data_IF_309825913349
#
_entry.id   IF_309825913349
#
_cell.length_a   1.000
_cell.length_b   1.000
_cell.length_c   1.000
_cell.angle_alpha   90.00
_cell.angle_beta   90.00
_cell.angle_gamma   90.00
#
_symmetry.space_group_name_H-M   'P 1'
#
loop_
_entity.id
_entity.type
_entity.pdbx_description
1 polymer ?
#
# COMPACT_ATOMS: atom_id res chain seq x y z
N UNK A 1 -27.81 -26.99 -23.63
CA UNK A 1 -27.90 -25.48 -24.10
C UNK A 1 -28.76 -24.38 -23.07
N UNK A 2 -28.04 -23.91 -21.93
CA UNK A 2 -29.42 -23.27 -20.85
C UNK A 2 -27.59 -21.99 -21.23
N UNK A 3 -28.29 -20.51 -21.48
CA UNK A 3 -27.96 -19.51 -21.18
C UNK A 3 -27.91 -18.74 -20.44
N UNK A 4 -26.80 -18.20 -19.27
CA UNK A 4 -26.95 -18.07 -18.14
C UNK A 4 -27.28 -16.31 -18.38
N UNK A 5 -28.61 -15.84 -17.91
CA UNK A 5 -28.99 -14.70 -17.77
C UNK A 5 -28.44 -13.63 -16.99
N UNK A 6 -27.26 -12.72 -17.70
CA UNK A 6 -26.60 -11.95 -16.89
C UNK A 6 -27.73 -10.91 -16.11
N UNK A 7 -27.70 -10.81 -15.44
CA UNK A 7 -28.31 -10.49 -13.82
C UNK A 7 -27.77 -8.63 -14.19
N UNK A 8 -27.78 -7.76 -14.80
CA UNK A 8 -27.21 -6.45 -15.05
C UNK A 8 -27.74 -5.75 -13.85
N UNK A 9 -27.00 -5.78 -12.37
CA UNK A 9 -26.93 -4.97 -11.82
C UNK A 9 -27.15 -3.30 -12.10
N UNK A 10 -27.68 -2.88 -12.71
CA UNK A 10 -27.92 -1.35 -12.66
C UNK A 10 -26.84 -0.36 -11.32
N UNK A 11 -25.93 -0.29 -12.18
CA UNK A 11 -24.77 0.56 -10.70
C UNK A 11 -25.64 2.23 -11.16
N UNK A 12 -26.43 3.03 -10.10
CA UNK A 12 -26.94 4.21 -10.11
C UNK A 12 -25.91 5.11 -9.78
N UNK A 13 -25.61 5.07 -11.13
CA UNK A 13 -24.70 6.48 -11.38
C UNK A 13 -25.22 8.05 -10.55
N UNK A 14 -23.75 7.54 -9.17
CA UNK A 14 -23.48 8.69 -8.48
C UNK A 14 -22.87 9.82 -8.72
N UNK A 15 -22.57 9.94 -9.76
CA UNK A 15 -22.03 10.73 -10.93
C UNK A 15 -22.69 11.95 -10.85
N UNK A 16 -23.91 12.04 -11.10
CA UNK A 16 -24.78 13.30 -11.46
C UNK A 16 -24.98 14.22 -10.18
N UNK A 17 -24.94 13.44 -9.14
CA UNK A 17 -25.34 14.16 -7.68
C UNK A 17 -24.64 15.41 -7.40
N UNK A 18 -23.05 15.29 -7.91
CA UNK A 18 -22.28 16.21 -7.01
C UNK A 18 -21.53 17.84 -7.77
N UNK A 19 -22.10 18.79 -7.39
CA UNK A 19 -21.92 20.02 -8.28
C UNK A 19 -20.67 20.19 -8.55
N UNK A 20 -19.55 20.76 -9.61
CA UNK A 20 -18.35 20.90 -9.71
C UNK A 20 -17.57 21.38 -8.16
N UNK A 21 -18.35 22.10 -7.85
CA UNK A 21 -17.80 23.17 -6.34
C UNK A 21 -17.47 22.08 -5.36
N UNK A 22 -18.73 21.42 -5.53
CA UNK A 22 -18.90 20.06 -3.92
C UNK A 22 -18.00 19.58 -4.17
N UNK A 23 -17.60 19.02 -5.34
CA UNK A 23 -16.18 17.86 -5.96
C UNK A 23 -14.72 18.71 -5.10
N UNK A 24 -14.97 20.00 -5.80
CA UNK A 24 -13.54 20.83 -5.22
C UNK A 24 -13.57 21.10 -4.03
N UNK A 25 -14.30 21.44 -2.94
CA UNK A 25 -14.65 21.07 -2.00
C UNK A 25 -14.26 19.91 -0.78
N UNK A 26 -14.88 18.70 -1.60
CA UNK A 26 -14.43 17.46 -1.08
C UNK A 26 -12.74 17.34 -1.29
N UNK A 27 -12.69 17.49 -2.18
CA UNK A 27 -11.23 17.15 -2.86
C UNK A 27 -10.28 17.80 -2.07
N UNK A 28 -10.61 19.47 -1.68
CA UNK A 28 -9.60 20.32 -0.97
C UNK A 28 -9.40 20.27 0.90
N UNK A 29 -10.77 19.02 0.91
CA UNK A 29 -10.58 18.81 2.40
C UNK A 29 -10.44 17.30 2.44
N UNK A 30 -10.16 16.46 1.73
CA UNK A 30 -9.23 14.86 1.56
C UNK A 30 -8.00 14.84 1.10
N UNK A 31 -7.76 16.12 0.53
CA UNK A 31 -6.20 16.27 0.06
C UNK A 31 -5.25 16.28 0.98
N UNK A 32 -5.15 16.83 1.90
CA UNK A 32 -3.76 16.85 2.93
C UNK A 32 -4.22 15.68 3.30
N UNK A 33 -5.08 14.39 3.59
CA UNK A 33 -4.81 12.93 3.83
C UNK A 33 -4.69 11.93 2.95
N UNK A 34 -5.09 12.24 1.68
CA UNK A 34 -4.30 11.60 0.72
C UNK A 34 -2.82 12.45 0.40
N UNK A 35 -2.14 13.71 0.39
CA UNK A 35 -0.88 13.86 0.25
C UNK A 35 -0.06 12.55 1.17
N UNK A 36 -0.58 12.94 2.19
CA UNK A 36 0.13 11.87 3.07
C UNK A 36 -0.13 10.30 3.00
N UNK A 37 -0.64 9.82 2.36
CA UNK A 37 -0.91 8.38 1.87
C UNK A 37 -0.27 8.14 0.73
N UNK A 38 -0.33 9.41 -0.28
CA UNK A 38 0.48 9.24 -1.35
C UNK A 38 2.11 9.50 -1.33
N UNK A 39 2.75 10.77 -0.43
CA UNK A 39 3.99 10.60 -0.08
C UNK A 39 4.30 9.23 0.92
N UNK A 40 3.60 8.94 1.54
CA UNK A 40 3.98 7.25 1.82
C UNK A 40 3.88 6.36 0.58
N UNK A 41 3.20 6.55 0.36
CA UNK A 41 3.17 5.55 -1.33
C UNK A 41 4.26 6.13 -2.53
N UNK A 42 4.83 6.83 -2.60
CA UNK A 42 6.18 7.25 -2.86
C UNK A 42 7.38 7.10 -2.43
N UNK A 43 7.14 7.14 -1.06
CA UNK A 43 8.67 6.85 -1.06
C UNK A 43 9.26 5.74 -1.32
N UNK A 44 10.90 6.04 -1.29
CA UNK A 44 11.57 4.43 -1.50
C UNK A 44 12.16 4.02 -0.36
N UNK A 45 12.34 5.19 0.65
CA UNK A 45 12.48 5.09 1.83
C UNK A 45 12.11 5.14 2.96
N UNK A 46 11.63 4.72 4.33
CA UNK A 46 10.83 5.17 5.38
C UNK A 46 11.27 4.29 6.52
N UNK A 47 11.12 5.42 7.78
CA UNK A 47 11.49 4.46 9.41
C UNK A 47 10.39 3.69 9.77
N UNK A 48 10.73 2.52 10.48
CA UNK A 48 9.79 1.25 11.16
C UNK A 48 8.88 1.40 11.34
N UNK A 49 8.65 2.96 12.36
CA UNK A 49 7.06 3.08 12.62
C UNK A 49 6.34 3.96 11.59
N UNK A 50 6.87 4.42 11.13
CA UNK A 50 6.07 4.99 9.65
C UNK A 50 5.70 3.44 8.66
N UNK A 51 6.74 2.66 8.62
CA UNK A 51 6.33 1.33 7.83
C UNK A 51 5.62 0.64 8.79
N UNK A 52 5.81 0.32 9.93
CA UNK A 52 4.35 -0.38 10.38
C UNK A 52 2.86 -0.10 10.85
N UNK A 53 3.10 1.14 10.42
CA UNK A 53 1.72 1.99 10.40
C UNK A 53 1.00 2.11 8.72
N UNK A 54 1.85 2.12 7.77
CA UNK A 54 1.19 1.99 6.69
C UNK A 54 1.40 0.15 5.86
N UNK A 55 2.39 -0.26 6.24
CA UNK A 55 2.03 -1.70 6.31
C UNK A 55 0.60 -2.25 7.00
N UNK A 56 0.37 -1.89 8.40
CA UNK A 56 -0.44 -2.22 9.21
C UNK A 56 -0.02 -3.45 10.20
N UNK A 57 1.47 -3.21 10.44
CA UNK A 57 2.00 -4.69 11.63
C UNK A 57 2.72 -3.77 12.51
N UNK A 58 3.00 -4.50 13.71
CA UNK A 58 3.70 -3.94 14.35
C UNK A 58 5.19 -3.66 14.25
N UNK A 59 6.21 -3.40 15.34
CA UNK A 59 6.94 -2.67 14.85
C UNK A 59 7.74 -3.62 15.41
N UNK A 60 7.38 -4.57 16.02
CA UNK A 60 8.25 -5.63 16.65
C UNK A 60 8.37 -6.68 15.38
N UNK A 61 7.09 -6.79 14.68
CA UNK A 61 7.45 -7.53 13.55
C UNK A 61 8.23 -7.19 12.36
N UNK A 62 7.92 -5.54 12.08
CA UNK A 62 9.29 -4.94 11.42
C UNK A 62 10.85 -5.76 11.19
N UNK A 63 10.95 -5.73 12.85
CA UNK A 63 12.16 -5.53 13.62
C UNK A 63 12.88 -7.76 12.72
N UNK A 64 11.69 -8.07 13.34
CA UNK A 64 11.82 -9.66 12.64
C UNK A 64 12.46 -9.58 11.48
N UNK A 65 11.30 -9.13 10.57
CA UNK A 65 11.29 -9.39 9.23
C UNK A 65 12.36 -8.82 8.36
N UNK A 66 13.13 -7.56 9.50
CA UNK A 66 14.45 -7.37 9.02
C UNK A 66 15.76 -8.33 9.74
N UNK A 67 15.81 -8.52 10.75
CA UNK A 67 16.45 -9.43 10.84
C UNK A 67 16.37 -10.72 9.81
N UNK A 68 15.18 -11.45 9.61
CA UNK A 68 15.24 -12.32 8.55
C UNK A 68 15.72 -12.22 7.50
N UNK A 69 15.87 -10.74 7.04
CA UNK A 69 16.15 -10.48 5.60
C UNK A 69 15.21 -10.60 4.60
N UNK A 70 13.67 -10.68 5.34
CA UNK A 70 12.59 -10.81 4.77
C UNK A 70 11.94 -9.11 3.84
N UNK A 71 12.29 -8.25 4.92
CA UNK A 71 12.56 -6.34 4.25
C UNK A 71 14.44 -5.69 4.64
N UNK A 72 14.67 -5.24 3.33
CA UNK A 72 15.67 -5.17 3.44
C UNK A 72 16.13 -3.41 4.11
N UNK A 73 17.48 -3.86 4.35
CA UNK A 73 17.71 -1.64 5.18
C UNK A 73 17.90 -0.96 4.18
N UNK A 74 17.45 0.21 4.14
CA UNK A 74 18.26 1.05 3.17
C UNK A 74 19.78 1.28 3.28
N UNK A 75 20.26 2.05 2.57
CA UNK A 75 21.84 2.45 2.08
C UNK A 75 21.68 3.95 3.13
N UNK A 76 22.38 3.47 4.17
CA UNK A 76 22.27 4.61 5.00
C UNK A 76 23.83 4.68 5.19
N UNK A 77 24.51 5.86 4.84
CA UNK A 77 26.35 6.12 4.77
C UNK A 77 26.75 5.31 5.95
N UNK A 78 27.33 4.32 6.58
CA UNK A 78 28.63 3.56 7.27
C UNK A 78 28.05 3.57 8.97
N UNK A 79 26.97 4.34 9.36
CA UNK A 79 26.95 4.40 11.07
C UNK A 79 25.36 3.39 11.36
N UNK A 80 25.69 2.18 10.28
CA UNK A 80 24.08 1.27 10.83
C UNK A 80 24.47 0.61 12.03
N UNK A 81 25.14 0.63 13.19
CA UNK A 81 25.33 -0.17 14.17
C UNK A 81 24.07 0.34 15.79
N UNK A 82 23.37 1.65 15.02
CA UNK A 82 22.70 2.50 16.02
C UNK A 82 20.88 1.75 15.68
N UNK A 83 20.56 0.87 16.46
CA UNK A 83 18.84 0.43 16.16
C UNK A 83 18.08 1.66 15.16
N UNK A 84 18.13 3.16 15.88
CA UNK A 84 17.25 4.05 15.78
C UNK A 84 17.32 5.03 14.71
N UNK A 85 18.66 4.45 13.83
CA UNK A 85 18.97 4.86 12.81
C UNK A 85 18.54 4.21 11.20
N UNK A 86 17.61 2.98 12.02
CA UNK A 86 17.08 2.07 10.56
C UNK A 86 16.25 2.49 9.81
N UNK A 87 16.37 2.48 8.43
CA UNK A 87 15.59 2.88 7.53
C UNK A 87 15.41 1.40 6.51
N UNK A 88 13.81 1.58 6.59
CA UNK A 88 13.76 0.43 5.44
C UNK A 88 13.42 0.50 3.87
N UNK A 89 14.06 0.12 3.08
CA UNK A 89 13.79 -0.10 1.81
C UNK A 89 12.84 -0.69 1.37
N UNK A 90 11.91 0.49 0.96
CA UNK A 90 10.12 0.16 1.01
C UNK A 90 10.35 -0.11 -1.01
N UNK A 91 11.08 0.60 -1.58
CA UNK A 91 10.77 0.09 -2.78
C UNK A 91 11.44 -1.45 -3.30
N UNK A 92 12.53 -1.94 -2.54
CA UNK A 92 12.67 -3.03 -3.14
C UNK A 92 11.67 -4.10 -2.48
N UNK A 93 10.85 -3.71 -0.78
CA UNK A 93 9.92 -4.66 -0.37
C UNK A 93 8.62 -4.73 -1.56
N UNK A 94 8.08 -3.53 -2.01
CA UNK A 94 7.57 -3.33 -3.09
C UNK A 94 7.81 -4.35 -4.12
N UNK A 95 8.99 -4.03 -4.89
CA UNK A 95 9.18 -4.80 -5.47
C UNK A 95 9.76 -6.07 -5.56
N UNK A 96 9.80 -6.96 -4.72
CA UNK A 96 9.15 -8.26 -3.96
C UNK A 96 8.41 -8.83 -4.23
N UNK A 97 7.10 -7.73 -3.68
CA UNK A 97 5.34 -7.91 -3.81
C UNK A 97 5.18 -8.08 -4.95
N UNK A 98 5.12 -7.30 -5.68
CA UNK A 98 5.29 -7.37 -7.56
C UNK A 98 5.56 -8.54 -8.12
N UNK A 99 6.96 -9.03 -7.22
CA UNK A 99 7.51 -10.26 -8.25
C UNK A 99 6.69 -11.58 -7.73
N UNK A 100 6.41 -12.06 -6.56
CA UNK A 100 5.73 -12.36 -5.71
C UNK A 100 4.23 -12.64 -6.47
N UNK A 101 3.58 -11.84 -6.99
CA UNK A 101 2.22 -11.18 -6.64
C UNK A 101 2.17 -12.24 -8.72
N UNK A 102 3.56 -11.73 -9.06
CA UNK A 102 3.35 -12.29 -10.94
C UNK A 102 3.51 -13.94 -10.54
N UNK A 103 4.27 -14.35 -9.36
CA UNK A 103 3.87 -16.10 -9.29
C UNK A 103 3.19 -16.58 -8.46
N UNK A 104 1.98 -15.36 -8.30
CA UNK A 104 0.58 -16.09 -7.71
C UNK A 104 -0.25 -16.93 -8.26
N UNK A 105 -0.93 -17.95 -8.16
CA UNK A 105 -2.18 -18.48 -8.98
C UNK A 105 -3.31 -18.22 -8.37
N UNK A 106 -4.01 -17.75 -8.78
CA UNK A 106 -6.05 -17.58 -8.25
C UNK A 106 -6.13 -18.46 -7.83
N UNK A 107 -6.60 -18.33 -6.53
CA UNK A 107 -7.25 -19.43 -5.81
C UNK A 107 -8.62 -19.52 -6.30
N UNK A 108 -8.89 -20.79 -7.35
CA UNK A 108 -9.69 -21.16 -7.81
C UNK A 108 -10.76 -21.70 -6.63
N UNK A 109 -11.95 -20.73 -6.31
CA UNK A 109 -13.38 -20.96 -5.15
C UNK A 109 -13.53 -22.56 -6.24
N UNK A 110 -13.92 -23.92 -6.13
CA UNK A 110 -14.72 -24.76 -6.54
C UNK A 110 -16.20 -23.96 -5.57
N UNK A 111 -16.87 -23.67 -6.89
CA UNK A 111 -18.26 -23.66 -6.30
C UNK A 111 -19.14 -24.93 -7.08
#
# INVERSE_FOLDING_TARGET
>A
MQAAKSTNVAQKDVAPMLQPEQLQHLAALLAPALQSMLNASTADVMTINDFAKVSGVSDRLVWQWLDEGVLLRAPTDETGSKKTRVLVNVYAWREKLRQQAVNCRYIHSKA
#
